data_IF_600022970888
#
_entry.id   IF_600022970888
#
_cell.length_a   1.000
_cell.length_b   1.000
_cell.length_c   1.000
_cell.angle_alpha   90.00
_cell.angle_beta   90.00
_cell.angle_gamma   90.00
#
_symmetry.space_group_name_H-M   'P 1'
#
loop_
_entity.id
_entity.type
_entity.pdbx_description
1 polymer ?
#
# COMPACT_ATOMS: atom_id res chain seq x y z
N UNK A 1 63.54 6.86 -9.91
CA UNK A 1 62.15 7.54 -10.13
C UNK A 1 61.41 6.61 -8.95
N UNK A 2 61.42 6.58 -8.25
CA UNK A 2 60.79 5.55 -6.91
C UNK A 2 60.41 5.59 -6.11
N UNK A 3 60.94 7.33 -5.16
CA UNK A 3 61.14 7.24 -3.71
C UNK A 3 59.35 7.80 -2.86
N UNK A 4 58.86 8.68 -3.88
CA UNK A 4 57.97 9.31 -3.85
C UNK A 4 56.40 8.85 -3.22
N UNK A 5 56.74 7.15 -4.40
CA UNK A 5 55.15 6.34 -4.76
C UNK A 5 55.35 5.22 -3.48
N UNK A 6 56.43 5.35 -2.63
CA UNK A 6 56.47 4.26 -1.23
C UNK A 6 55.74 5.03 0.22
N UNK A 7 55.98 6.41 -0.29
CA UNK A 7 55.15 7.06 1.28
C UNK A 7 53.77 7.38 0.55
N UNK A 8 53.36 7.51 -0.18
CA UNK A 8 52.15 7.49 -0.82
C UNK A 8 51.24 6.17 -0.69
N UNK A 9 51.40 5.25 -0.40
CA UNK A 9 51.29 3.89 -0.54
C UNK A 9 51.29 3.35 1.00
N UNK A 10 52.06 4.20 1.76
CA UNK A 10 52.14 4.05 3.41
C UNK A 10 50.94 5.23 3.78
N UNK A 11 50.60 5.93 3.79
CA UNK A 11 49.56 6.59 4.21
C UNK A 11 48.14 6.40 4.18
N UNK A 12 47.83 5.63 2.77
CA UNK A 12 46.85 4.96 2.54
C UNK A 12 46.24 3.98 3.48
N UNK A 13 47.44 3.28 4.04
CA UNK A 13 47.28 1.94 4.58
C UNK A 13 46.92 2.51 6.05
N UNK A 14 47.40 3.90 7.19
CA UNK A 14 46.91 4.35 8.01
C UNK A 14 45.39 4.86 7.90
N UNK A 15 45.20 5.39 6.95
CA UNK A 15 43.92 5.67 6.75
C UNK A 15 42.81 4.40 6.62
N UNK A 16 43.15 3.26 6.05
CA UNK A 16 42.29 2.12 6.38
C UNK A 16 42.25 1.44 7.27
N UNK A 17 43.12 1.92 8.19
CA UNK A 17 43.22 1.25 9.88
C UNK A 17 42.32 2.41 10.78
N UNK A 18 42.38 3.31 10.43
CA UNK A 18 41.60 4.33 11.44
C UNK A 18 40.17 4.57 11.13
N UNK A 19 39.51 3.93 10.60
CA UNK A 19 38.12 3.78 10.49
C UNK A 19 37.83 2.28 10.96
N UNK A 20 38.10 1.88 11.95
CA UNK A 20 37.95 0.93 13.28
C UNK A 20 37.26 1.95 14.53
N UNK A 21 36.37 1.81 14.61
CA UNK A 21 35.86 2.20 15.76
C UNK A 21 34.56 3.03 15.88
N UNK A 22 33.94 3.06 14.85
CA UNK A 22 32.13 3.27 14.81
C UNK A 22 31.51 2.06 15.55
N UNK A 23 30.70 2.19 16.26
CA UNK A 23 29.77 0.81 16.65
C UNK A 23 28.85 0.79 15.59
N UNK A 24 29.32 -0.24 14.81
CA UNK A 24 28.40 -0.59 13.51
C UNK A 24 26.91 -1.05 14.41
N UNK A 25 25.81 -0.60 14.53
CA UNK A 25 24.65 -0.60 14.47
C UNK A 25 24.06 -1.99 15.30
N UNK A 26 24.73 -2.55 16.49
CA UNK A 26 23.50 -3.67 17.18
C UNK A 26 22.46 -3.28 17.59
N UNK A 27 21.93 -1.82 17.59
CA UNK A 27 20.68 -1.39 17.93
C UNK A 27 19.56 -1.52 17.08
N UNK A 28 19.85 -1.52 15.74
CA UNK A 28 18.51 -1.49 14.80
C UNK A 28 18.29 -3.53 14.91
N UNK A 29 19.65 -4.29 14.12
CA UNK A 29 19.28 -5.90 14.20
C UNK A 29 17.96 -6.02 15.29
N UNK A 30 18.66 -5.70 16.43
CA UNK A 30 17.36 -6.41 17.89
C UNK A 30 16.14 -5.67 17.90
N UNK A 31 16.17 -4.67 17.47
CA UNK A 31 14.65 -4.05 17.11
C UNK A 31 13.58 -4.45 16.22
N UNK A 32 14.45 -4.69 15.32
CA UNK A 32 13.49 -5.64 13.88
C UNK A 32 13.19 -6.73 14.75
N UNK A 33 14.47 -7.51 15.13
CA UNK A 33 13.94 -8.59 15.30
C UNK A 33 13.02 -8.75 16.52
N UNK A 34 12.39 -7.86 17.67
CA UNK A 34 12.13 -8.29 18.60
C UNK A 34 10.68 -7.67 17.89
N UNK A 35 10.51 -6.85 16.91
CA UNK A 35 9.38 -5.96 16.24
C UNK A 35 8.72 -7.42 15.41
N UNK A 36 9.52 -7.99 14.86
CA UNK A 36 9.22 -9.06 13.72
C UNK A 36 8.05 -10.52 15.09
N UNK A 37 8.87 -10.77 15.92
CA UNK A 37 8.32 -11.54 17.20
C UNK A 37 6.92 -11.04 17.49
N UNK A 38 6.74 -9.93 17.49
CA UNK A 38 5.60 -9.08 18.42
C UNK A 38 4.47 -9.53 17.49
N UNK A 39 4.90 -9.28 16.11
CA UNK A 39 3.44 -9.05 14.75
C UNK A 39 3.26 -10.97 15.05
N UNK A 40 3.86 -11.79 14.63
CA UNK A 40 4.02 -12.74 14.91
C UNK A 40 3.00 -13.50 16.33
N UNK A 41 3.38 -12.83 17.21
CA UNK A 41 2.66 -13.36 18.24
C UNK A 41 1.17 -12.98 18.60
N UNK A 42 0.94 -11.82 17.72
CA UNK A 42 -0.29 -10.90 17.54
C UNK A 42 -1.36 -11.50 16.37
N UNK A 43 -0.66 -12.59 15.18
CA UNK A 43 -1.32 -13.06 14.55
C UNK A 43 -1.72 -14.59 15.16
N UNK A 44 -1.10 -15.36 15.64
CA UNK A 44 -0.84 -16.64 16.62
C UNK A 44 -1.99 -16.66 17.52
N UNK A 45 -1.89 -15.60 18.67
CA UNK A 45 -2.67 -15.05 19.59
C UNK A 45 -4.54 -14.79 19.20
N UNK A 46 -4.29 -14.31 18.41
CA UNK A 46 -5.72 -14.17 17.95
C UNK A 46 -6.44 -15.33 16.67
N UNK A 47 -5.53 -16.20 16.22
CA UNK A 47 -5.81 -17.35 15.71
C UNK A 47 -5.91 -16.91 13.92
N UNK A 48 -5.21 -15.93 13.78
CA UNK A 48 -5.71 -15.28 12.39
C UNK A 48 -4.11 -15.89 11.32
N UNK A 49 -4.94 -16.31 10.70
CA UNK A 49 -4.32 -16.58 9.37
C UNK A 49 -4.07 -15.69 7.99
N UNK A 50 -2.94 -15.02 7.94
CA UNK A 50 -2.98 -13.98 7.19
C UNK A 50 -1.90 -13.71 7.04
N UNK A 51 -1.30 -12.39 6.45
CA UNK A 51 -0.17 -12.24 6.03
C UNK A 51 -0.08 -9.93 6.79
N UNK A 52 1.13 -9.96 6.89
CA UNK A 52 1.13 -8.12 7.12
C UNK A 52 2.81 -8.15 6.20
N UNK A 53 2.67 -6.94 5.31
CA UNK A 53 3.80 -6.25 5.23
C UNK A 53 3.89 -5.02 5.17
N UNK A 54 4.64 -3.72 5.66
CA UNK A 54 5.64 -2.77 6.16
C UNK A 54 6.56 -2.45 5.25
N UNK A 55 6.49 -1.77 4.38
CA UNK A 55 7.74 -1.19 3.39
C UNK A 55 7.96 0.12 3.61
N UNK A 56 9.03 0.82 3.83
CA UNK A 56 8.85 2.08 3.90
C UNK A 56 9.05 2.70 2.48
N UNK A 57 8.30 3.94 2.38
CA UNK A 57 8.29 4.82 1.00
C UNK A 57 9.38 4.63 -0.17
N UNK A 58 10.40 4.66 0.43
CA UNK A 58 11.60 4.13 -0.59
C UNK A 58 12.24 2.45 -0.94
N UNK A 59 11.14 1.65 -0.22
CA UNK A 59 11.36 0.52 -0.20
C UNK A 59 12.20 0.03 -0.11
N UNK A 60 13.62 0.44 0.92
CA UNK A 60 14.81 0.26 1.49
C UNK A 60 14.47 -0.63 2.73
N UNK A 61 13.65 -0.61 3.05
CA UNK A 61 13.15 -1.24 4.52
C UNK A 61 11.85 -2.35 4.58
N UNK A 62 12.04 -2.95 5.00
CA UNK A 62 10.43 -3.91 4.79
C UNK A 62 10.37 -5.17 5.71
N UNK A 63 9.61 -5.24 6.65
CA UNK A 63 9.01 -6.10 7.48
C UNK A 63 7.73 -6.92 7.00
N UNK A 64 7.69 -8.07 7.30
CA UNK A 64 6.27 -8.98 6.66
C UNK A 64 6.14 -10.48 7.32
N UNK A 65 4.80 -10.64 8.12
CA UNK A 65 4.45 -11.48 8.24
C UNK A 65 3.93 -12.61 7.26
N UNK A 66 4.35 -13.75 7.57
CA UNK A 66 3.78 -14.51 6.39
C UNK A 66 3.77 -14.30 5.30
N UNK A 67 5.46 -14.40 4.82
CA UNK A 67 5.83 -13.58 3.68
C UNK A 67 5.20 -14.46 2.55
N UNK A 68 5.32 -15.86 2.35
CA UNK A 68 4.96 -16.86 0.48
C UNK A 68 3.22 -15.90 0.64
N UNK A 69 2.70 -15.18 1.70
CA UNK A 69 1.44 -14.92 1.18
C UNK A 69 1.02 -13.45 1.12
N UNK A 70 2.00 -13.19 1.26
CA UNK A 70 2.17 -11.63 0.96
C UNK A 70 2.21 -11.50 -0.95
N UNK A 71 2.40 -12.08 -1.50
CA UNK A 71 2.67 -12.12 -2.82
C UNK A 71 1.54 -12.68 -3.60
N UNK A 72 0.62 -13.41 -2.94
CA UNK A 72 -0.24 -14.40 -3.33
C UNK A 72 -1.56 -13.22 -3.90
N UNK A 73 -2.30 -13.30 -4.96
CA UNK A 73 -3.56 -12.15 -5.43
C UNK A 73 -4.97 -12.58 -4.80
N UNK A 74 -5.39 -11.71 -4.23
CA UNK A 74 -6.74 -11.36 -3.69
C UNK A 74 -7.59 -10.53 -4.16
N UNK A 75 -8.48 -10.89 -4.12
CA UNK A 75 -9.96 -9.94 -4.59
C UNK A 75 -9.51 -8.76 -3.95
N UNK A 76 -9.10 -7.60 -4.54
CA UNK A 76 -9.40 -6.31 -4.02
C UNK A 76 -10.96 -5.97 -2.56
N UNK A 77 -12.29 -6.35 -3.10
CA UNK A 77 -13.06 -6.42 -2.56
C UNK A 77 -12.86 -4.42 -2.53
N UNK A 78 -13.75 -3.63 -1.28
CA UNK A 78 -13.63 -2.15 -0.83
C UNK A 78 -12.10 -1.60 -1.06
N UNK A 79 -10.97 -2.21 -1.00
CA UNK A 79 -9.61 -1.52 -1.40
C UNK A 79 -9.45 -0.97 -2.62
N UNK A 80 -10.23 -1.66 -3.48
CA UNK A 80 -10.45 -0.81 -5.06
C UNK A 80 -11.37 0.24 -4.90
N UNK A 81 -12.30 0.97 -4.24
CA UNK A 81 -12.55 2.12 -3.92
C UNK A 81 -11.50 3.13 -4.21
N UNK A 82 -10.51 2.81 -3.80
CA UNK A 82 -9.15 3.71 -4.35
C UNK A 82 -9.18 4.34 -5.40
N UNK A 83 -8.51 3.16 -6.33
CA UNK A 83 -8.48 3.33 -7.76
C UNK A 83 -9.79 4.04 -8.17
N UNK A 84 -10.96 3.08 -8.14
CA UNK A 84 -12.89 3.52 -8.31
C UNK A 84 -12.67 5.40 -8.26
N UNK A 85 -11.91 5.67 -6.99
CA UNK A 85 -12.36 7.23 -6.77
C UNK A 85 -11.42 8.32 -7.83
N UNK A 86 -10.10 7.79 -8.09
CA UNK A 86 -9.35 8.50 -8.93
C UNK A 86 -9.64 8.36 -10.32
N UNK A 87 -10.53 7.09 -10.86
CA UNK A 87 -11.23 6.82 -12.15
C UNK A 87 -12.28 8.40 -11.83
N UNK A 88 -13.02 7.75 -11.39
CA UNK A 88 -14.45 9.02 -11.01
C UNK A 88 -14.14 10.13 -11.09
N UNK A 89 -12.97 10.98 -10.26
CA UNK A 89 -12.45 12.15 -10.50
C UNK A 89 -12.26 12.52 -11.71
N UNK A 90 -11.20 11.77 -12.56
CA UNK A 90 -10.83 12.29 -13.63
C UNK A 90 -11.82 12.08 -14.85
N UNK A 91 -13.11 11.19 -14.54
CA UNK A 91 -13.87 11.10 -15.52
C UNK A 91 -14.96 12.00 -15.40
N UNK A 92 -14.60 12.87 -14.37
CA UNK A 92 -15.99 13.59 -13.85
C UNK A 92 -17.27 13.32 -13.57
N UNK A 93 -17.31 11.77 -13.42
CA UNK A 93 -18.43 11.05 -12.84
C UNK A 93 -19.17 11.56 -11.50
N UNK A 94 -18.07 12.18 -10.41
CA UNK A 94 -18.36 13.08 -9.43
C UNK A 94 -17.30 14.22 -9.40
N UNK A 95 -17.70 15.56 -9.33
CA UNK A 95 -17.23 16.76 -9.33
C UNK A 95 -15.97 16.80 -8.29
N UNK A 96 -16.54 16.58 -6.74
CA UNK A 96 -15.20 17.09 -5.74
C UNK A 96 -16.23 16.22 -4.36
N UNK A 97 -15.03 16.00 -3.14
CA UNK A 97 -15.78 14.91 -1.91
C UNK A 97 -17.19 15.74 -1.56
N UNK A 98 -17.50 17.06 -2.14
CA UNK A 98 -18.48 17.11 -1.38
C UNK A 98 -19.60 16.62 -2.37
N UNK A 99 -19.92 16.97 -3.49
CA UNK A 99 -20.96 16.60 -4.40
C UNK A 99 -22.14 15.23 -3.55
N UNK A 100 -23.33 15.97 -3.90
CA UNK A 100 -24.26 14.83 -3.03
C UNK A 100 -24.34 13.64 -4.28
N UNK A 101 -24.10 12.67 -4.01
CA UNK A 101 -24.85 11.21 -4.54
C UNK A 101 -25.72 10.99 -3.78
N UNK A 102 -26.83 11.68 -4.85
CA UNK A 102 -28.57 11.04 -4.00
C UNK A 102 -28.59 9.71 -3.84
N UNK A 103 -29.06 9.40 -3.05
CA UNK A 103 -29.57 7.66 -2.27
C UNK A 103 -31.44 6.95 -3.21
N UNK A 104 -30.91 6.11 -3.73
CA UNK A 104 -32.26 5.56 -4.24
C UNK A 104 -33.46 5.14 -3.86
N UNK A 105 -33.61 5.49 -2.48
CA UNK A 105 -34.70 4.92 -1.63
C UNK A 105 -34.40 3.81 -1.60
N UNK A 106 -33.74 2.70 -1.86
CA UNK A 106 -33.66 0.94 -1.32
C UNK A 106 -33.28 1.73 -0.02
N UNK A 107 -33.43 0.68 1.01
CA UNK A 107 -33.11 0.03 2.19
C UNK A 107 -32.21 -1.08 2.23
N UNK A 108 -30.26 -1.03 2.45
CA UNK A 108 -30.07 -1.71 2.51
C UNK A 108 -29.40 -2.16 4.12
N UNK A 109 -29.39 -3.41 4.29
CA UNK A 109 -28.94 -4.11 5.56
C UNK A 109 -28.14 -2.93 6.28
N UNK A 110 -27.45 -2.27 5.84
CA UNK A 110 -25.91 -1.28 6.74
C UNK A 110 -26.68 -0.20 6.83
N UNK A 111 -27.44 0.02 7.38
CA UNK A 111 -28.04 1.76 8.06
C UNK A 111 -27.42 3.21 7.34
N UNK A 112 -25.88 2.82 7.83
CA UNK A 112 -25.34 4.04 7.08
C UNK A 112 -25.12 4.66 5.45
N UNK A 113 -25.73 3.20 5.00
CA UNK A 113 -25.97 3.99 2.87
C UNK A 113 -27.29 3.96 3.31
N UNK A 114 -28.48 4.16 3.72
CA UNK A 114 -29.68 4.41 3.37
C UNK A 114 -30.15 6.26 3.73
N UNK A 115 -28.71 6.88 2.81
CA UNK A 115 -29.02 7.90 2.87
C UNK A 115 -28.77 8.60 1.83
N UNK A 116 -28.73 9.99 1.30
CA UNK A 116 -27.70 10.58 0.42
C UNK A 116 -26.51 10.61 1.09
N UNK A 117 -25.15 10.45 0.18
CA UNK A 117 -23.95 10.09 0.06
C UNK A 117 -23.08 11.47 -0.30
N UNK A 118 -22.10 11.99 -0.30
CA UNK A 118 -20.68 12.25 -0.70
C UNK A 118 -19.61 11.04 -1.10
N UNK A 119 -18.95 11.73 -1.70
CA UNK A 119 -17.57 10.75 -2.13
C UNK A 119 -16.92 10.46 -0.47
N UNK A 120 -17.18 11.34 -0.16
CA UNK A 120 -15.73 11.19 1.49
C UNK A 120 -17.05 10.61 2.32
N UNK A 121 -18.16 10.44 2.54
CA UNK A 121 -18.56 9.79 3.42
C UNK A 121 -18.88 8.12 2.43
N UNK A 122 -19.11 8.22 0.93
CA UNK A 122 -19.04 6.52 0.46
C UNK A 122 -18.00 5.96 0.65
N UNK A 123 -16.32 6.77 0.26
CA UNK A 123 -15.45 6.06 1.14
C UNK A 123 -15.33 6.14 2.50
N UNK A 124 -15.89 6.58 3.43
CA UNK A 124 -15.35 6.08 4.55
C UNK A 124 -16.48 5.18 5.11
N UNK A 125 -17.43 4.77 4.20
CA UNK A 125 -18.42 4.10 5.09
C UNK A 125 -18.67 2.64 4.00
N UNK A 126 -17.73 2.50 3.25
CA UNK A 126 -17.30 1.83 2.12
C UNK A 126 -18.45 1.47 1.61
N UNK A 127 -19.41 2.57 1.30
CA UNK A 127 -20.96 2.81 0.50
C UNK A 127 -20.78 2.05 -1.09
N UNK A 128 -21.44 0.66 -1.27
CA UNK A 128 -20.88 -0.45 -2.45
C UNK A 128 -21.65 0.31 -3.56
N UNK A 129 -22.54 0.58 -2.96
CA UNK A 129 -24.15 1.22 -4.07
C UNK A 129 -22.99 2.62 -4.65
N UNK A 130 -22.45 3.36 -3.83
CA UNK A 130 -22.62 4.31 -4.51
C UNK A 130 -21.41 4.30 -5.86
N UNK A 131 -20.45 3.27 -5.34
CA UNK A 131 -19.25 3.03 -5.96
C UNK A 131 -19.66 2.12 -7.52
N UNK A 132 -21.03 1.41 -6.91
CA UNK A 132 -21.52 0.52 -8.37
C UNK A 132 -22.07 1.84 -9.63
N UNK A 133 -22.78 2.83 -9.02
CA UNK A 133 -23.41 3.77 -9.63
C UNK A 133 -21.97 4.49 -10.46
N UNK A 134 -21.09 4.78 -9.77
CA UNK A 134 -19.55 5.83 -10.64
C UNK A 134 -19.45 4.84 -11.49
N UNK A 135 -19.47 3.17 -11.44
CA UNK A 135 -18.87 2.03 -12.15
C UNK A 135 -20.25 2.38 -13.42
N UNK A 136 -21.29 2.35 -13.34
CA UNK A 136 -21.89 2.24 -14.51
C UNK A 136 -21.80 3.26 -15.56
N UNK A 137 -21.64 4.38 -14.78
CA UNK A 137 -21.58 5.48 -15.29
C UNK A 137 -20.11 5.54 -16.42
N UNK A 138 -18.78 5.05 -15.58
CA UNK A 138 -17.66 4.85 -16.21
C UNK A 138 -17.28 3.89 -17.67
N UNK A 139 -17.89 3.00 -17.40
CA UNK A 139 -18.05 1.96 -18.07
C UNK A 139 -16.91 0.98 -18.00
N UNK A 140 -17.10 -0.42 -18.62
CA UNK A 140 -16.06 -1.47 -18.51
C UNK A 140 -14.96 -0.84 -19.48
N UNK A 141 -15.17 -0.45 -20.50
CA UNK A 141 -13.98 0.21 -21.99
C UNK A 141 -13.06 0.47 -20.82
N UNK A 142 -13.66 1.83 -20.57
CA UNK A 142 -12.48 2.87 -19.49
C UNK A 142 -12.06 1.97 -18.75
N UNK A 143 -12.35 1.51 -18.07
CA UNK A 143 -12.13 0.24 -16.48
C UNK A 143 -10.93 -0.42 -17.17
N UNK A 144 -10.99 -1.01 -18.02
CA UNK A 144 -10.21 -1.95 -19.04
C UNK A 144 -8.91 -0.82 -18.97
N UNK A 145 -8.60 0.19 -19.63
CA UNK A 145 -7.69 1.38 -20.15
C UNK A 145 -6.94 1.33 -18.44
N UNK A 146 -7.94 1.88 -17.84
CA UNK A 146 -7.22 2.61 -16.46
C UNK A 146 -6.74 1.03 -15.74
N UNK A 147 -6.95 0.26 -15.62
CA UNK A 147 -6.55 -0.90 -15.05
C UNK A 147 -5.33 -1.81 -16.08
N UNK A 148 -5.22 -1.16 -17.23
CA UNK A 148 -3.96 -1.44 -17.98
C UNK A 148 -2.95 -0.29 -17.62
N UNK A 149 -3.07 0.86 -17.32
CA UNK A 149 -2.14 2.03 -17.08
C UNK A 149 -1.81 2.00 -15.78
N UNK A 150 -2.82 1.99 -14.96
CA UNK A 150 -2.18 1.53 -13.18
C UNK A 150 -1.19 -0.12 -12.97
N UNK A 151 -0.92 -0.92 -13.94
CA UNK A 151 -0.72 -1.90 -13.65
C UNK A 151 -1.09 -2.55 -12.56
N UNK A 152 -2.44 -2.49 -12.59
CA UNK A 152 -3.71 -3.02 -10.72
C UNK A 152 -3.76 -4.34 -11.25
N UNK A 153 -3.10 -5.08 -10.14
CA UNK A 153 -3.40 -6.58 -9.89
C UNK A 153 -3.38 -7.31 -11.33
N UNK A 154 -4.16 -8.48 -11.69
CA UNK A 154 -4.18 -9.17 -12.85
C UNK A 154 -4.97 -7.91 -13.92
N UNK A 155 -5.15 -6.63 -13.84
CA UNK A 155 -5.74 -6.09 -14.92
C UNK A 155 -6.78 -6.30 -15.45
N UNK A 156 -7.90 -7.07 -14.47
CA UNK A 156 -9.07 -7.64 -15.45
C UNK A 156 -10.39 -7.27 -14.59
N UNK A 157 -11.64 -6.18 -15.24
CA UNK A 157 -12.62 -6.20 -14.67
C UNK A 157 -13.61 -7.10 -14.36
N UNK A 158 -14.11 -6.99 -13.29
CA UNK A 158 -15.20 -8.27 -12.69
C UNK A 158 -15.95 -8.47 -13.52
N UNK A 159 -16.42 -10.03 -13.79
CA UNK A 159 -17.78 -9.98 -14.63
C UNK A 159 -18.96 -10.23 -14.07
#
# INVERSE_FOLDING_TARGET
MFSKFKEFLFLMLIAVMAVAGEPESTIETESVSNLLNEIDVLYHSAGIDGALLISSLDGDVEYSHNADQVTSANIPASTFKIPNTLIALEEEVVKDQFEIIKWDGVNRTYAPWNSDQTLATAFARSCVWCYQHFAAKIGNGKYQHYLDEFGYGNKKTGS
#
